data_IF_046040204081
#
_entry.id   IF_046040204081
#
_cell.length_a   1.000
_cell.length_b   1.000
_cell.length_c   1.000
_cell.angle_alpha   90.00
_cell.angle_beta   90.00
_cell.angle_gamma   90.00
#
_symmetry.space_group_name_H-M   'P 1'
#
loop_
_entity.id
_entity.type
_entity.pdbx_description
1 polymer ?
#
# COMPACT_ATOMS: atom_id res chain seq x y z
N UNK A 1 -46.92 16.83 62.75
CA UNK A 1 -46.04 18.41 61.83
C UNK A 1 -44.70 18.17 62.54
N UNK A 2 -43.78 18.54 61.82
CA UNK A 2 -43.84 18.74 60.65
C UNK A 2 -42.62 18.04 59.85
N UNK A 3 -41.83 17.90 58.49
CA UNK A 3 -41.38 18.39 57.71
C UNK A 3 -40.56 18.09 56.96
N UNK A 4 -40.05 17.41 55.64
CA UNK A 4 -38.90 17.16 54.61
C UNK A 4 -37.48 17.51 54.89
N UNK A 5 -36.25 16.91 54.59
CA UNK A 5 -35.34 17.26 53.67
C UNK A 5 -34.51 16.02 53.24
N UNK A 6 -34.49 15.65 51.84
CA UNK A 6 -33.35 15.30 51.18
C UNK A 6 -32.32 15.26 50.99
N UNK A 7 -31.53 14.17 50.22
CA UNK A 7 -30.67 13.14 49.55
C UNK A 7 -29.93 12.23 49.86
N UNK A 8 -29.70 11.09 48.56
CA UNK A 8 -29.02 10.80 47.59
C UNK A 8 -28.72 9.35 46.91
N UNK A 9 -28.88 9.11 46.79
CA UNK A 9 -29.50 9.43 45.08
C UNK A 9 -28.24 8.57 44.53
N UNK A 10 -28.18 7.36 43.84
CA UNK A 10 -26.72 7.03 43.19
C UNK A 10 -26.49 7.45 41.84
N UNK A 11 -25.33 8.12 41.17
CA UNK A 11 -25.52 8.11 39.64
C UNK A 11 -24.88 7.44 39.21
N UNK A 12 -25.50 6.68 38.16
CA UNK A 12 -25.04 5.61 36.76
C UNK A 12 -23.71 6.55 36.23
N UNK A 13 -22.34 6.23 35.87
CA UNK A 13 -21.92 7.25 34.79
C UNK A 13 -22.32 6.70 33.38
N UNK A 14 -22.39 7.47 32.23
CA UNK A 14 -22.53 7.38 31.15
C UNK A 14 -21.84 6.56 29.99
N UNK A 15 -22.36 5.67 29.47
CA UNK A 15 -21.59 4.97 28.49
C UNK A 15 -21.57 6.33 27.56
N UNK A 16 -20.18 6.05 27.03
CA UNK A 16 -19.77 7.11 26.04
C UNK A 16 -20.00 6.08 24.83
N UNK A 17 -20.72 5.96 23.94
CA UNK A 17 -20.52 5.77 22.62
C UNK A 17 -19.50 6.98 21.51
N UNK A 18 -18.58 6.11 20.46
CA UNK A 18 -18.18 7.10 19.69
C UNK A 18 -19.80 7.72 18.68
N UNK A 19 -19.59 8.69 18.95
CA UNK A 19 -20.62 9.18 17.72
C UNK A 19 -20.32 9.74 16.62
N UNK A 20 -20.57 9.49 15.46
CA UNK A 20 -19.99 9.87 14.28
C UNK A 20 -20.93 8.60 12.72
N UNK A 21 -22.10 8.63 12.90
CA UNK A 21 -22.66 8.01 11.85
C UNK A 21 -22.15 8.90 10.77
N UNK A 22 -21.34 8.31 9.52
CA UNK A 22 -21.41 8.95 8.00
C UNK A 22 -22.59 8.69 7.40
N UNK A 23 -23.75 9.04 7.58
CA UNK A 23 -24.54 9.34 6.89
C UNK A 23 -24.67 10.78 6.08
N UNK A 24 -23.18 11.04 5.20
CA UNK A 24 -23.07 11.88 4.66
C UNK A 24 -23.95 11.69 2.98
N UNK A 25 -24.58 12.43 2.30
CA UNK A 25 -24.91 11.82 0.91
C UNK A 25 -23.65 11.81 0.23
N UNK A 26 -23.94 11.05 -0.71
CA UNK A 26 -22.65 10.70 -1.57
C UNK A 26 -22.77 11.50 -2.27
N UNK A 27 -21.54 12.06 -2.77
CA UNK A 27 -20.87 12.75 -3.18
C UNK A 27 -21.11 13.06 -4.95
N UNK A 28 -22.24 13.62 -5.33
CA UNK A 28 -23.38 13.66 -6.94
C UNK A 28 -22.59 14.11 -7.77
N UNK A 29 -21.22 14.56 -7.46
CA UNK A 29 -20.05 15.41 -8.93
C UNK A 29 -19.85 14.26 -9.78
N UNK A 30 -19.54 14.39 -10.71
CA UNK A 30 -19.00 13.56 -12.29
C UNK A 30 -18.07 13.10 -11.44
N UNK A 31 -17.41 11.82 -11.78
CA UNK A 31 -16.46 10.87 -11.47
C UNK A 31 -15.91 10.71 -12.88
N UNK A 32 -14.19 11.24 -12.73
CA UNK A 32 -13.43 11.18 -14.35
C UNK A 32 -12.50 9.95 -13.03
N UNK A 33 -12.10 8.61 -13.70
CA UNK A 33 -11.68 7.52 -13.04
C UNK A 33 -10.31 7.32 -14.61
N UNK A 34 -9.24 7.50 -13.82
CA UNK A 34 -7.74 7.28 -14.61
C UNK A 34 -7.78 5.42 -14.09
N UNK A 35 -7.98 4.92 -15.21
CA UNK A 35 -8.07 3.02 -14.71
C UNK A 35 -7.52 2.26 -15.59
N UNK A 36 -7.33 1.50 -15.24
CA UNK A 36 -7.32 0.16 -16.52
C UNK A 36 -8.54 -0.16 -16.97
N UNK A 37 -9.33 -0.11 -18.14
CA UNK A 37 -10.40 -0.52 -19.20
C UNK A 37 -10.77 -1.99 -18.96
N UNK A 38 -12.00 -1.82 -18.59
CA UNK A 38 -13.18 -3.38 -18.09
C UNK A 38 -11.61 -4.18 -16.73
N UNK A 39 -11.02 -3.51 -16.33
CA UNK A 39 -10.28 -3.72 -15.18
C UNK A 39 -11.11 -4.06 -13.67
N UNK A 40 -10.77 -5.38 -12.84
CA UNK A 40 -11.34 -4.99 -11.88
C UNK A 40 -11.82 -3.74 -10.90
N UNK A 41 -10.88 -3.44 -10.51
CA UNK A 41 -11.07 -1.99 -10.36
C UNK A 41 -12.05 -0.77 -10.50
N UNK A 42 -12.30 -0.55 -11.34
CA UNK A 42 -12.99 -0.23 -12.50
C UNK A 42 -14.54 -0.99 -12.46
N UNK A 43 -14.65 -1.71 -12.30
CA UNK A 43 -15.72 -2.84 -12.39
C UNK A 43 -16.44 -2.56 -10.55
N UNK A 44 -15.72 -2.63 -9.71
CA UNK A 44 -15.95 -2.27 -8.35
C UNK A 44 -16.64 -0.87 -8.31
N UNK A 45 -15.91 -0.03 -8.92
CA UNK A 45 -16.12 1.56 -8.98
C UNK A 45 -17.59 1.90 -9.60
N UNK A 46 -17.63 0.91 -10.68
CA UNK A 46 -18.97 1.43 -11.37
C UNK A 46 -19.92 0.92 -10.45
N UNK A 47 -19.95 -0.64 -10.02
CA UNK A 47 -21.12 -1.00 -9.21
C UNK A 47 -20.86 -0.07 -8.11
N UNK A 48 -20.34 0.23 -7.29
CA UNK A 48 -20.61 1.40 -6.08
C UNK A 48 -21.35 2.42 -6.26
N UNK A 49 -21.02 3.17 -7.91
CA UNK A 49 -21.79 3.93 -8.51
C UNK A 49 -23.18 3.87 -8.74
N UNK A 50 -23.09 2.50 -9.33
CA UNK A 50 -24.47 2.29 -9.37
C UNK A 50 -25.32 1.60 -8.21
N UNK A 51 -24.93 1.45 -7.31
CA UNK A 51 -25.42 1.03 -5.87
C UNK A 51 -25.74 2.17 -5.31
N UNK A 52 -25.51 3.63 -4.92
CA UNK A 52 -25.51 4.26 -4.86
C UNK A 52 -26.39 5.37 -5.47
N UNK A 53 -26.85 4.90 -6.50
CA UNK A 53 -27.45 5.56 -7.60
C UNK A 53 -27.31 6.86 -8.24
N UNK A 54 -26.08 6.88 -8.12
CA UNK A 54 -24.92 7.63 -9.46
C UNK A 54 -24.62 7.76 -10.61
N UNK A 55 -24.77 8.62 -11.50
CA UNK A 55 -23.97 8.38 -12.42
C UNK A 55 -22.81 7.71 -12.68
N UNK A 56 -22.34 6.65 -13.93
CA UNK A 56 -21.62 5.97 -14.18
C UNK A 56 -20.71 7.04 -14.24
N UNK A 57 -19.05 6.75 -13.75
CA UNK A 57 -18.30 6.88 -14.23
C UNK A 57 -17.42 7.34 -15.33
N UNK A 58 -17.10 8.75 -15.69
CA UNK A 58 -16.44 8.41 -17.07
C UNK A 58 -14.65 7.71 -16.86
N UNK A 59 -14.16 6.95 -18.20
CA UNK A 59 -13.03 6.25 -17.72
C UNK A 59 -11.95 6.46 -18.96
N UNK A 60 -10.84 7.28 -18.28
CA UNK A 60 -9.98 7.37 -19.30
C UNK A 60 -8.99 6.22 -18.60
N UNK A 61 -8.65 5.59 -20.30
CA UNK A 61 -7.62 4.38 -19.91
C UNK A 61 -6.32 4.64 -19.48
N UNK A 62 -5.61 4.21 -18.78
CA UNK A 62 -4.09 4.50 -18.92
C UNK A 62 -3.14 3.93 -20.28
N UNK A 63 -3.59 3.28 -20.45
CA UNK A 63 -2.54 3.41 -21.92
C UNK A 63 -3.26 4.12 -23.15
N UNK A 64 -4.24 4.32 -23.43
CA UNK A 64 -4.69 5.00 -24.02
C UNK A 64 -4.53 6.65 -23.58
N UNK A 65 -4.63 7.13 -22.96
CA UNK A 65 -4.04 8.51 -22.37
C UNK A 65 -2.86 8.45 -22.09
N UNK A 66 -1.94 7.78 -22.12
CA UNK A 66 -0.06 7.65 -22.60
C UNK A 66 0.07 7.90 -24.13
N UNK A 67 -0.86 7.16 -25.07
CA UNK A 67 -0.77 7.23 -25.87
C UNK A 67 -1.17 8.47 -26.66
N UNK A 68 -2.42 9.07 -26.27
CA UNK A 68 -3.05 10.27 -26.47
C UNK A 68 -3.56 10.96 -25.54
N UNK A 69 -2.64 12.09 -24.65
CA UNK A 69 -2.82 12.82 -23.58
C UNK A 69 -3.74 13.54 -23.52
N UNK A 70 -4.30 14.02 -24.73
CA UNK A 70 -5.58 14.57 -25.23
C UNK A 70 -6.82 14.20 -24.05
N UNK A 71 -7.31 13.33 -24.04
CA UNK A 71 -8.10 12.25 -23.39
C UNK A 71 -8.79 12.54 -22.01
N UNK A 72 -7.70 12.81 -21.59
CA UNK A 72 -7.89 12.79 -19.71
C UNK A 72 -7.65 14.95 -20.00
N UNK A 73 -7.35 15.84 -20.66
CA UNK A 73 -7.87 16.87 -20.39
C UNK A 73 -9.00 17.13 -20.96
N UNK A 74 -9.77 16.47 -22.41
CA UNK A 74 -10.91 16.66 -22.91
C UNK A 74 -12.14 16.21 -21.70
N UNK A 75 -11.49 15.07 -20.72
CA UNK A 75 -12.85 14.62 -19.60
C UNK A 75 -12.72 15.83 -18.59
N UNK A 76 -11.75 16.27 -18.33
CA UNK A 76 -11.79 17.37 -16.97
C UNK A 76 -11.72 18.82 -17.41
N UNK A 77 -12.24 19.08 -18.68
CA UNK A 77 -12.03 20.55 -18.83
C UNK A 77 -13.58 20.89 -18.21
N UNK A 78 -14.57 20.61 -19.39
CA UNK A 78 -16.14 21.18 -18.77
C UNK A 78 -16.77 21.26 -17.58
N UNK A 79 -16.38 20.57 -16.54
CA UNK A 79 -17.03 21.02 -15.35
C UNK A 79 -16.65 20.32 -14.11
N UNK A 80 -16.90 20.63 -12.82
CA UNK A 80 -16.36 20.56 -11.84
C UNK A 80 -16.85 19.17 -11.43
N UNK A 81 -15.95 18.67 -11.35
CA UNK A 81 -15.54 16.96 -10.78
C UNK A 81 -15.00 16.32 -9.98
N UNK A 82 -14.94 14.92 -9.58
CA UNK A 82 -13.84 14.45 -8.91
C UNK A 82 -13.03 13.62 -9.85
N UNK A 83 -11.90 14.04 -9.73
CA UNK A 83 -10.61 12.93 -10.34
C UNK A 83 -10.35 12.15 -9.48
N UNK A 84 -10.45 10.69 -10.19
CA UNK A 84 -9.95 9.04 -9.22
C UNK A 84 -8.64 9.17 -10.35
N UNK A 85 -7.44 8.56 -9.73
CA UNK A 85 -6.50 7.87 -10.20
C UNK A 85 -6.43 6.58 -9.73
N UNK A 86 -6.22 5.53 -10.34
CA UNK A 86 -6.65 4.44 -10.24
C UNK A 86 -5.03 3.20 -10.42
N UNK A 87 -4.96 2.08 -9.72
CA UNK A 87 -3.96 1.56 -10.29
C UNK A 87 -3.92 0.88 -11.67
N UNK A 88 -2.21 1.29 -12.25
CA UNK A 88 -1.87 0.43 -13.29
C UNK A 88 -2.28 -0.68 -13.62
N UNK A 89 -2.17 -1.80 -12.53
CA UNK A 89 -2.71 -2.99 -12.34
C UNK A 89 -1.44 -4.02 -13.12
N UNK A 90 -2.20 -4.70 -13.53
CA UNK A 90 -1.21 -5.92 -13.75
C UNK A 90 -1.31 -6.18 -15.85
N UNK A 91 -1.72 -4.83 -16.34
CA UNK A 91 -2.06 -4.48 -17.81
C UNK A 91 -0.61 -4.95 -18.14
N UNK A 92 -0.05 -5.88 -19.18
CA UNK A 92 1.71 -5.70 -19.72
C UNK A 92 1.75 -4.53 -20.98
N UNK A 93 0.99 -4.04 -21.43
CA UNK A 93 0.90 -3.41 -22.69
C UNK A 93 1.64 -1.97 -21.87
N UNK A 94 0.61 -1.31 -21.02
CA UNK A 94 0.80 -0.40 -19.94
C UNK A 94 2.14 -0.41 -19.02
N UNK A 95 2.36 -1.61 -18.66
CA UNK A 95 3.93 -1.89 -17.66
C UNK A 95 4.80 -1.56 -19.12
N UNK A 96 4.77 -1.97 -20.25
CA UNK A 96 5.85 -2.10 -21.54
C UNK A 96 5.90 -1.06 -21.66
N UNK A 97 4.68 0.05 -21.93
CA UNK A 97 4.77 2.01 -22.03
C UNK A 97 5.78 2.26 -21.27
N UNK A 98 5.08 2.21 -19.81
CA UNK A 98 6.12 2.94 -18.58
C UNK A 98 7.28 2.23 -18.56
N UNK A 99 7.94 1.16 -18.81
CA UNK A 99 9.17 0.59 -18.52
C UNK A 99 9.95 1.48 -19.72
N UNK A 100 9.24 1.44 -21.23
CA UNK A 100 10.25 2.38 -22.47
C UNK A 100 10.18 3.81 -22.14
N UNK A 101 9.12 4.11 -21.44
CA UNK A 101 9.28 5.65 -20.78
C UNK A 101 10.32 5.77 -20.37
N UNK A 102 10.36 5.25 -19.12
CA UNK A 102 11.39 5.25 -17.82
C UNK A 102 12.57 4.97 -18.81
N UNK A 103 13.38 3.60 -19.36
CA UNK A 103 14.08 3.24 -19.59
C UNK A 103 14.80 4.45 -20.46
N UNK A 104 13.95 5.49 -21.48
CA UNK A 104 14.51 6.55 -22.56
C UNK A 104 14.44 7.97 -21.39
N UNK A 105 13.92 7.84 -20.48
CA UNK A 105 13.97 9.03 -19.41
C UNK A 105 15.63 8.70 -18.97
N UNK A 106 16.02 7.51 -18.62
CA UNK A 106 16.76 6.72 -17.51
C UNK A 106 18.52 7.21 -18.84
N UNK A 107 18.32 7.29 -19.92
CA UNK A 107 19.28 7.24 -21.08
C UNK A 107 19.62 5.40 -20.42
N UNK A 108 18.73 4.38 -20.41
CA UNK A 108 19.27 3.00 -20.16
C UNK A 108 18.94 2.22 -21.32
N UNK A 109 19.70 1.70 -22.52
CA UNK A 109 18.99 0.96 -23.55
C UNK A 109 18.50 -0.90 -23.06
N UNK A 110 17.09 -0.87 -23.58
CA UNK A 110 15.97 -2.31 -23.49
C UNK A 110 16.46 -2.72 -24.36
N UNK A 111 16.87 -3.88 -24.47
CA UNK A 111 17.11 -5.01 -25.21
C UNK A 111 15.99 -6.19 -24.99
N UNK A 112 14.95 -5.80 -23.91
CA UNK A 112 13.92 -6.60 -23.75
C UNK A 112 13.22 -6.43 -22.67
N UNK A 113 11.48 -6.58 -23.19
CA UNK A 113 10.94 -6.22 -22.02
C UNK A 113 11.10 -7.53 -20.81
N UNK A 114 10.52 -7.29 -19.70
CA UNK A 114 10.68 -8.76 -18.59
C UNK A 114 9.58 -9.57 -18.99
N UNK A 115 9.76 -10.80 -18.79
CA UNK A 115 8.71 -12.02 -18.80
C UNK A 115 7.65 -12.06 -17.93
N UNK A 116 6.62 -11.69 -18.03
CA UNK A 116 5.22 -12.14 -17.19
C UNK A 116 6.11 -12.42 -15.67
N UNK A 117 5.75 -11.64 -14.63
CA UNK A 117 6.32 -12.16 -13.26
C UNK A 117 7.39 -12.06 -13.05
N UNK A 118 8.18 -11.75 -14.10
CA UNK A 118 10.30 -11.53 -13.82
C UNK A 118 10.21 -10.40 -13.06
N UNK A 119 11.43 -10.14 -11.97
CA UNK A 119 11.31 -9.38 -11.26
C UNK A 119 12.60 -8.41 -11.50
N UNK A 120 12.29 -7.75 -12.50
CA UNK A 120 13.25 -6.41 -13.49
C UNK A 120 12.61 -5.63 -13.97
N UNK A 121 13.95 -4.47 -14.13
CA UNK A 121 13.49 -2.78 -14.46
C UNK A 121 12.78 -2.56 -13.31
N UNK A 122 12.42 -2.70 -12.05
CA UNK A 122 11.68 -2.09 -11.15
C UNK A 122 11.77 -0.34 -10.90
N UNK A 123 13.25 0.08 -11.39
CA UNK A 123 13.08 1.80 -11.10
C UNK A 123 12.98 2.12 -12.50
N UNK A 124 13.18 1.85 -13.90
CA UNK A 124 12.78 1.82 -14.82
C UNK A 124 10.92 2.38 -15.25
N UNK A 125 10.47 1.11 -14.46
CA UNK A 125 8.97 1.56 -14.67
C UNK A 125 8.49 2.89 -14.09
N UNK A 126 9.34 2.67 -12.70
CA UNK A 126 8.84 3.63 -11.84
C UNK A 126 9.23 5.42 -12.20
N UNK A 127 10.26 5.20 -13.13
CA UNK A 127 10.42 6.72 -13.61
C UNK A 127 9.91 6.80 -14.70
N UNK A 128 9.21 5.60 -15.49
CA UNK A 128 7.98 5.99 -16.40
C UNK A 128 6.77 6.29 -15.68
N UNK A 129 6.24 5.48 -14.48
CA UNK A 129 5.14 5.77 -14.05
C UNK A 129 4.91 7.36 -13.12
N UNK A 130 6.35 8.04 -13.01
CA UNK A 130 7.18 9.09 -12.31
C UNK A 130 6.57 10.07 -13.56
N UNK A 131 7.02 10.05 -14.64
CA UNK A 131 6.89 11.05 -15.80
C UNK A 131 4.92 10.90 -15.80
N UNK A 132 4.64 9.93 -15.75
CA UNK A 132 2.89 9.55 -16.07
C UNK A 132 2.29 10.91 -15.11
N UNK A 133 2.56 10.72 -13.84
CA UNK A 133 1.98 11.17 -12.58
C UNK A 133 2.34 12.79 -12.49
N UNK A 134 3.78 12.94 -13.18
CA UNK A 134 4.17 14.31 -13.06
C UNK A 134 3.05 15.17 -14.39
N UNK A 135 2.82 14.08 -15.65
CA UNK A 135 1.98 14.76 -16.87
C UNK A 135 0.50 15.34 -16.12
N UNK A 136 0.05 14.00 -15.22
CA UNK A 136 -1.08 14.11 -14.75
C UNK A 136 -1.28 15.64 -13.28
N UNK A 137 -0.37 15.97 -12.61
CA UNK A 137 -0.22 16.84 -12.03
C UNK A 137 0.16 18.37 -12.71
N UNK A 138 0.63 18.45 -14.00
CA UNK A 138 0.94 19.33 -14.56
C UNK A 138 -0.69 19.84 -15.40
N UNK A 139 -1.53 18.75 -16.09
CA UNK A 139 -3.25 19.02 -16.39
C UNK A 139 -3.77 19.70 -15.19
N UNK A 140 -3.83 18.91 -13.81
CA UNK A 140 -4.64 19.33 -12.94
C UNK A 140 -4.11 20.71 -12.37
N UNK A 141 -2.85 21.44 -12.65
CA UNK A 141 -2.87 22.43 -12.32
C UNK A 141 -3.19 23.34 -12.78
N UNK A 142 -4.16 23.75 -13.72
CA UNK A 142 -4.61 24.49 -14.43
C UNK A 142 -6.07 24.49 -14.27
N UNK A 143 -6.64 23.30 -13.59
CA UNK A 143 -7.88 22.87 -13.60
C UNK A 143 -8.71 22.84 -12.06
N UNK A 144 -8.80 24.02 -11.24
CA UNK A 144 -8.97 24.26 -10.21
C UNK A 144 -10.50 23.96 -9.80
N UNK A 145 -11.06 23.55 -10.40
CA UNK A 145 -12.69 23.21 -10.50
C UNK A 145 -12.64 21.55 -9.93
N UNK A 146 -11.28 20.85 -10.42
CA UNK A 146 -11.38 19.07 -10.26
C UNK A 146 -10.76 19.13 -8.86
N UNK A 147 -11.43 18.26 -8.25
CA UNK A 147 -11.06 17.31 -7.02
C UNK A 147 -10.19 15.92 -7.17
N UNK A 148 -9.28 15.82 -6.63
CA UNK A 148 -8.30 14.69 -7.02
C UNK A 148 -8.06 13.85 -5.71
N UNK A 149 -8.26 12.15 -6.20
CA UNK A 149 -8.36 11.28 -5.32
C UNK A 149 -7.58 10.08 -5.55
N UNK A 150 -6.19 10.37 -5.15
CA UNK A 150 -5.65 10.93 -4.60
C UNK A 150 -4.35 11.91 -5.52
N UNK A 151 -3.58 12.86 -4.57
CA UNK A 151 -2.75 13.86 -5.58
C UNK A 151 -1.64 13.02 -5.87
N UNK A 152 -1.06 13.06 -6.89
CA UNK A 152 -0.20 12.35 -7.71
C UNK A 152 1.10 12.57 -6.64
N UNK A 153 1.50 13.71 -6.30
CA UNK A 153 3.04 13.20 -5.58
C UNK A 153 3.03 12.64 -4.45
N UNK A 154 1.53 12.94 -3.87
CA UNK A 154 1.87 11.35 -2.37
C UNK A 154 1.13 10.03 -3.01
N UNK A 155 0.82 9.67 -4.13
CA UNK A 155 1.19 8.04 -4.87
C UNK A 155 1.87 8.14 -5.21
N UNK A 156 2.89 8.69 -5.46
CA UNK A 156 4.34 8.63 -6.04
C UNK A 156 5.45 8.32 -4.68
N UNK A 157 5.17 8.98 -3.77
CA UNK A 157 5.68 9.04 -2.48
C UNK A 157 5.11 7.37 -1.78
N UNK A 158 4.13 6.96 -1.51
CA UNK A 158 3.59 6.05 -1.18
C UNK A 158 3.97 5.23 -2.27
N UNK A 159 4.01 5.00 -3.35
CA UNK A 159 4.95 3.96 -3.96
C UNK A 159 6.41 3.28 -4.28
N UNK A 160 6.76 4.65 -3.64
CA UNK A 160 8.09 4.40 -3.46
C UNK A 160 8.32 4.18 -1.46
N UNK A 161 8.32 2.62 -1.63
CA UNK A 161 8.27 2.29 -0.32
C UNK A 161 9.54 2.85 0.87
N UNK A 162 11.04 3.21 -0.15
CA UNK A 162 11.85 3.20 0.93
C UNK A 162 11.85 4.96 1.27
N UNK A 163 11.51 5.62 0.31
CA UNK A 163 11.05 7.09 0.30
C UNK A 163 9.77 7.69 1.67
N UNK A 164 8.78 6.31 1.50
CA UNK A 164 7.77 6.44 2.58
C UNK A 164 8.13 6.16 3.63
N UNK A 165 8.96 4.95 3.85
CA UNK A 165 9.56 4.96 5.35
C UNK A 165 10.32 6.30 5.54
N UNK A 166 11.31 6.81 4.70
CA UNK A 166 12.00 8.02 5.83
C UNK A 166 10.91 9.27 5.60
N UNK A 167 9.53 9.38 5.04
CA UNK A 167 8.57 10.12 5.33
C UNK A 167 8.09 9.73 6.85
N UNK A 168 7.69 8.80 7.01
CA UNK A 168 7.28 8.48 7.94
C UNK A 168 8.20 8.71 9.37
N UNK A 169 9.67 7.96 9.48
CA UNK A 169 10.37 8.77 10.34
C UNK A 169 10.61 9.89 10.76
N UNK A 170 10.71 11.11 9.58
CA UNK A 170 11.27 12.44 9.54
C UNK A 170 9.67 12.81 10.52
N UNK A 171 8.65 12.60 10.65
CA UNK A 171 7.23 12.82 11.12
C UNK A 171 6.78 11.92 12.18
N UNK A 172 8.12 10.97 13.09
CA UNK A 172 7.46 10.00 14.05
C UNK A 172 6.62 9.15 14.09
N UNK A 173 6.38 8.59 13.11
CA UNK A 173 5.63 7.51 12.58
C UNK A 173 6.23 6.25 12.90
N UNK A 174 5.89 5.69 13.89
CA UNK A 174 6.50 4.33 14.33
C UNK A 174 6.74 3.27 13.13
N UNK A 175 7.90 3.02 12.70
CA UNK A 175 8.32 1.99 11.93
C UNK A 175 9.20 0.96 12.31
N UNK A 176 9.26 -0.25 11.34
CA UNK A 176 10.11 -0.64 11.49
C UNK A 176 11.84 0.17 10.57
N UNK A 177 12.86 -0.19 12.35
CA UNK A 177 14.49 0.46 12.23
C UNK A 177 14.98 0.30 10.51
N UNK A 178 14.55 1.37 9.93
CA UNK A 178 15.27 1.33 8.32
C UNK A 178 16.60 1.10 8.53
N UNK A 179 17.55 0.09 7.64
CA UNK A 179 18.76 0.43 7.56
C UNK A 179 19.21 0.81 6.25
N UNK A 180 18.56 0.90 5.51
CA UNK A 180 18.58 2.06 4.19
C UNK A 180 18.97 0.85 2.88
N UNK A 181 19.48 1.09 1.82
CA UNK A 181 20.00 0.52 0.32
C UNK A 181 20.73 -0.55 0.74
N UNK A 182 20.75 -1.70 -0.05
CA UNK A 182 21.48 -2.95 -0.10
C UNK A 182 21.81 -2.92 -1.36
N UNK A 183 23.46 -3.02 -1.21
CA UNK A 183 23.80 -3.28 -2.63
C UNK A 183 24.36 -4.12 -2.74
N UNK A 184 24.02 -5.08 -2.38
CA UNK A 184 24.68 -6.60 -2.78
C UNK A 184 24.71 -7.82 -1.30
N UNK A 185 25.12 -8.70 -1.17
CA UNK A 185 24.92 -9.82 -0.41
C UNK A 185 26.25 -8.99 0.84
N UNK A 186 27.67 -8.64 -0.25
CA UNK A 186 28.40 -8.05 1.02
C UNK A 186 27.88 -7.08 2.06
N UNK A 187 27.81 -6.38 1.32
CA UNK A 187 27.01 -4.89 1.84
C UNK A 187 25.84 -5.12 2.76
N UNK A 188 25.05 -6.17 2.53
CA UNK A 188 23.75 -6.60 3.51
C UNK A 188 24.60 -7.21 5.19
N UNK A 189 25.86 -8.37 4.75
CA UNK A 189 26.51 -9.09 5.50
C UNK A 189 27.31 -7.65 6.83
N UNK A 190 27.73 -6.71 6.22
CA UNK A 190 28.55 -5.59 6.73
C UNK A 190 27.42 -4.76 7.54
N UNK A 191 25.97 -4.58 6.68
CA UNK A 191 24.94 -3.71 7.59
C UNK A 191 24.49 -4.82 8.86
N UNK A 192 24.49 -5.72 8.93
CA UNK A 192 24.08 -6.50 9.66
C UNK A 192 24.97 -6.75 10.85
N UNK A 193 26.46 -6.49 10.91
CA UNK A 193 27.11 -6.34 11.55
C UNK A 193 27.09 -4.81 12.22
N UNK A 194 26.90 -4.19 11.81
CA UNK A 194 27.38 -3.42 12.23
C UNK A 194 26.23 -2.53 13.16
N UNK A 195 25.06 -3.17 12.87
CA UNK A 195 24.10 -2.84 13.66
C UNK A 195 23.41 -4.06 14.34
N UNK A 196 24.56 -5.12 14.76
CA UNK A 196 24.22 -6.36 15.83
C UNK A 196 22.90 -6.88 15.66
N UNK A 197 22.49 -7.14 14.15
CA UNK A 197 21.61 -7.85 13.65
C UNK A 197 22.12 -9.43 13.15
N UNK A 198 20.69 -10.48 13.03
CA UNK A 198 20.96 -11.47 12.73
C UNK A 198 19.73 -11.69 12.25
N UNK A 199 18.60 -10.78 11.72
CA UNK A 199 17.80 -10.91 10.84
C UNK A 199 16.76 -9.40 10.52
N UNK A 200 16.44 -9.54 9.27
CA UNK A 200 15.80 -8.06 8.44
C UNK A 200 15.16 -8.75 7.13
N UNK A 201 14.46 -7.86 6.89
CA UNK A 201 13.87 -7.71 6.00
C UNK A 201 14.02 -7.17 4.69
N UNK A 202 14.10 -7.77 3.77
CA UNK A 202 14.55 -7.07 2.43
C UNK A 202 13.77 -6.59 1.69
N UNK A 203 13.28 -5.90 1.13
CA UNK A 203 12.04 -4.96 0.06
C UNK A 203 12.63 -4.76 -1.01
N UNK A 204 11.98 -4.93 -2.02
CA UNK A 204 12.21 -4.12 -3.41
C UNK A 204 11.94 -2.93 -2.91
N UNK A 205 11.92 -1.54 -3.59
CA UNK A 205 11.58 -0.19 -3.51
C UNK A 205 10.63 0.02 -4.15
N UNK A 206 10.56 -0.67 -4.96
CA UNK A 206 8.99 -0.10 -5.96
C UNK A 206 7.70 -1.33 -6.19
N UNK A 207 8.46 -2.29 -5.63
CA UNK A 207 7.31 -3.23 -6.11
C UNK A 207 5.98 -3.60 -5.70
N UNK A 208 5.07 -4.31 -5.39
CA UNK A 208 3.91 -4.19 -4.90
C UNK A 208 3.39 -5.86 -4.33
N UNK A 209 3.06 -6.56 -3.37
CA UNK A 209 2.41 -7.80 -3.47
C UNK A 209 2.97 -8.62 -2.56
N UNK A 210 4.16 -8.02 -2.02
CA UNK A 210 5.04 -8.76 -1.68
C UNK A 210 6.21 -9.24 -2.40
N UNK A 211 6.31 -8.65 -3.68
CA UNK A 211 7.39 -9.17 -4.97
C UNK A 211 8.63 -8.90 -4.56
N UNK A 212 9.50 -10.13 -4.53
CA UNK A 212 11.00 -9.81 -4.44
C UNK A 212 11.84 -9.63 -2.41
N UNK A 213 10.35 -10.03 -1.62
CA UNK A 213 10.76 -9.33 -0.04
C UNK A 213 11.10 -10.63 0.10
N UNK A 214 12.22 -10.48 1.13
CA UNK A 214 13.00 -11.47 1.42
C UNK A 214 13.26 -11.52 3.27
N UNK A 215 12.96 -12.21 3.77
CA UNK A 215 12.79 -12.66 5.27
C UNK A 215 14.08 -13.28 5.42
N UNK A 216 15.57 -12.66 5.56
CA UNK A 216 16.80 -13.29 5.41
C UNK A 216 17.22 -12.96 7.42
N UNK A 217 18.01 -14.17 7.74
CA UNK A 217 18.50 -14.36 9.23
C UNK A 217 19.92 -15.19 9.09
N UNK A 218 20.90 -15.13 9.79
CA UNK A 218 21.58 -15.69 10.28
C UNK A 218 22.50 -16.10 11.39
N UNK A 219 22.54 -17.24 11.91
CA UNK A 219 23.20 -17.16 13.41
C UNK A 219 24.59 -17.25 13.13
N UNK A 220 25.11 -17.59 15.09
CA UNK A 220 26.35 -16.98 15.34
C UNK A 220 27.33 -18.34 14.66
N UNK A 221 26.65 -19.50 14.35
CA UNK A 221 27.55 -20.23 13.48
C UNK A 221 27.85 -20.73 12.21
N UNK A 222 27.50 -19.67 11.63
CA UNK A 222 27.66 -18.98 9.90
C UNK A 222 26.67 -19.42 9.43
N UNK A 223 25.70 -20.36 9.94
CA UNK A 223 24.15 -20.55 8.91
C UNK A 223 23.12 -19.47 8.60
N UNK A 224 22.78 -19.94 7.41
CA UNK A 224 22.24 -19.04 6.75
C UNK A 224 20.40 -19.32 6.12
N UNK A 225 19.50 -18.85 5.87
CA UNK A 225 18.81 -18.88 5.40
C UNK A 225 17.39 -17.42 4.92
N UNK A 226 17.48 -17.38 3.88
CA UNK A 226 16.42 -16.57 2.65
C UNK A 226 15.16 -17.40 2.71
N UNK A 227 14.06 -16.93 3.37
CA UNK A 227 12.80 -17.09 2.52
C UNK A 227 12.32 -16.12 1.60
N UNK A 228 11.52 -16.33 0.92
CA UNK A 228 11.47 -15.22 -0.57
C UNK A 228 10.20 -15.58 -0.83
N UNK A 229 9.56 -14.53 -1.82
CA UNK A 229 8.76 -14.62 -2.58
C UNK A 229 9.37 -14.55 -4.24
N UNK A 230 10.89 -14.19 -4.38
CA UNK A 230 11.68 -14.42 -5.60
C UNK A 230 11.80 -15.77 -5.56
N UNK A 231 11.70 -16.36 -6.97
CA UNK A 231 12.25 -17.37 -7.11
C UNK A 231 13.65 -17.51 -8.30
N UNK A 232 14.59 -17.59 -7.84
CA UNK A 232 15.95 -18.18 -8.74
C UNK A 232 16.31 -18.82 -10.12
N UNK A 233 15.82 -18.46 -11.07
CA UNK A 233 15.89 -19.21 -12.37
C UNK A 233 16.75 -19.35 -12.86
N UNK A 234 17.86 -20.38 -13.60
CA UNK A 234 18.88 -20.11 -14.43
C UNK A 234 18.43 -20.52 -16.13
N UNK A 235 18.73 -19.95 -16.26
CA UNK A 235 18.37 -19.71 -18.00
C UNK A 235 19.45 -19.44 -19.08
N UNK A 236 19.57 -19.10 -20.13
CA UNK A 236 20.68 -19.09 -20.93
C UNK A 236 21.19 -17.88 -20.81
N UNK A 237 20.59 -16.66 -20.42
CA UNK A 237 21.36 -15.30 -19.95
C UNK A 237 21.95 -15.11 -18.71
N UNK A 238 21.63 -15.94 -17.78
CA UNK A 238 22.26 -16.17 -16.43
C UNK A 238 20.84 -16.23 -15.71
N UNK A 239 21.34 -16.22 -14.10
CA UNK A 239 19.86 -16.05 -13.27
C UNK A 239 19.12 -14.91 -13.21
N UNK A 240 17.35 -15.06 -13.19
CA UNK A 240 16.65 -14.42 -12.83
C UNK A 240 15.65 -15.10 -12.00
N UNK A 241 15.06 -13.88 -11.52
CA UNK A 241 13.96 -13.86 -10.51
C UNK A 241 12.73 -13.49 -10.67
N UNK A 242 11.93 -14.63 -10.38
CA UNK A 242 10.27 -14.38 -11.00
C UNK A 242 9.64 -14.46 -9.40
N UNK A 243 8.13 -13.95 -9.30
CA UNK A 243 7.75 -13.77 -8.25
C UNK A 243 6.90 -14.84 -8.31
N UNK A 244 6.79 -15.34 -6.91
CA UNK A 244 6.12 -16.94 -6.96
C UNK A 244 4.65 -16.58 -5.57
N UNK A 245 3.82 -16.63 -6.05
CA UNK A 245 2.86 -17.21 -4.46
C UNK A 245 3.81 -18.37 -3.21
N UNK A 246 4.19 -19.40 -3.81
CA UNK A 246 4.53 -20.14 -2.70
C UNK A 246 6.27 -19.87 -2.73
N UNK A 247 6.59 -19.95 -1.12
CA UNK A 247 7.51 -19.11 -0.87
C UNK A 247 8.25 -19.96 -0.88
N UNK A 248 9.98 -19.51 -1.38
CA UNK A 248 11.04 -20.28 -1.76
C UNK A 248 11.71 -20.07 -0.56
N UNK A 249 12.75 -21.20 0.16
CA UNK A 249 13.09 -21.26 1.33
C UNK A 249 14.98 -21.49 0.93
N UNK A 250 16.25 -20.76 0.75
CA UNK A 250 17.69 -20.57 0.72
C UNK A 250 18.02 -21.03 1.81
N UNK A 251 18.66 -21.85 1.83
CA UNK A 251 19.73 -21.87 2.65
C UNK A 251 21.24 -22.33 2.33
N UNK A 252 21.48 -22.68 0.51
CA UNK A 252 22.85 -22.30 0.43
C UNK A 252 23.48 -21.02 -0.18
N UNK A 253 24.62 -20.76 0.64
CA UNK A 253 25.05 -18.97 0.65
C UNK A 253 25.12 -18.89 -1.04
N UNK A 254 25.91 -19.57 -2.09
CA UNK A 254 25.42 -19.15 -3.43
C UNK A 254 24.08 -18.55 -3.58
N UNK A 255 22.81 -19.58 -3.03
CA UNK A 255 22.35 -19.19 -3.60
C UNK A 255 21.59 -17.64 -3.24
N UNK A 256 21.83 -17.72 -1.56
CA UNK A 256 21.49 -16.32 -1.41
C UNK A 256 22.47 -15.10 -1.41
N UNK A 257 23.67 -15.85 -2.03
CA UNK A 257 24.27 -14.68 -2.33
C UNK A 257 23.52 -13.86 -3.82
N UNK A 258 23.58 -14.72 -4.83
CA UNK A 258 22.62 -14.35 -6.15
C UNK A 258 21.52 -13.95 -6.37
N UNK A 259 20.55 -14.49 -4.97
CA UNK A 259 19.44 -13.63 -4.81
C UNK A 259 19.46 -12.40 -4.27
N UNK A 260 20.36 -11.78 -3.46
CA UNK A 260 20.39 -10.64 -2.79
C UNK A 260 20.82 -9.62 -3.70
N UNK A 261 21.85 -9.93 -4.72
CA UNK A 261 22.78 -9.43 -5.46
C UNK A 261 21.99 -9.07 -6.55
N UNK A 262 21.06 -9.75 -7.20
CA UNK A 262 19.82 -9.67 -8.38
C UNK A 262 18.58 -8.58 -7.63
N UNK A 263 18.66 -8.68 -6.74
CA UNK A 263 17.48 -7.89 -5.82
C UNK A 263 17.83 -6.57 -5.72
N UNK A 264 19.23 -6.39 -4.93
CA UNK A 264 20.17 -5.25 -5.05
C UNK A 264 20.32 -4.36 -6.18
N UNK A 265 20.44 -5.30 -7.79
CA UNK A 265 20.12 -4.44 -8.80
C UNK A 265 18.71 -3.75 -8.94
N UNK A 266 17.91 -4.52 -8.15
CA UNK A 266 16.29 -3.74 -8.14
C UNK A 266 15.75 -2.87 -7.24
N UNK A 267 17.16 -2.16 -6.80
CA UNK A 267 17.23 -0.81 -5.88
C UNK A 267 16.85 -1.69 -4.08
N UNK A 268 16.93 -2.93 -3.87
CA UNK A 268 16.28 -3.03 -2.53
C UNK A 268 17.04 -2.82 -1.15
N UNK A 269 15.89 -2.96 -0.11
CA UNK A 269 16.83 -2.15 1.31
C UNK A 269 16.12 -2.82 1.70
N UNK A 270 16.78 -2.64 2.79
CA UNK A 270 16.67 -3.29 4.18
C UNK A 270 16.19 -2.67 5.57
N UNK A 271 15.08 -3.09 6.32
CA UNK A 271 14.35 -3.32 7.74
C UNK A 271 14.65 -4.03 8.46
N UNK A 272 14.97 -3.78 9.96
CA UNK A 272 15.19 -4.31 11.17
C UNK A 272 13.61 -5.48 11.04
N UNK A 273 14.16 -7.13 11.83
CA UNK A 273 13.01 -7.53 11.78
C UNK A 273 11.90 -7.21 12.91
N UNK A 274 10.90 -6.92 12.58
CA UNK A 274 9.38 -6.49 13.72
C UNK A 274 8.57 -8.64 14.07
N UNK A 275 9.20 -8.76 15.27
CA UNK A 275 8.01 -9.91 15.12
C UNK A 275 6.82 -9.68 15.36
N UNK A 276 5.92 -10.14 14.57
CA UNK A 276 4.41 -10.49 14.67
C UNK A 276 3.73 -11.12 15.59
N UNK A 277 2.87 -10.59 15.82
CA UNK A 277 1.66 -10.97 17.10
C UNK A 277 1.39 -12.35 15.98
N UNK A 278 0.46 -13.45 17.16
CA UNK A 278 0.74 -14.45 16.68
C UNK A 278 -0.82 -14.62 16.82
N UNK A 279 -1.99 -15.49 16.10
CA UNK A 279 -3.16 -15.66 16.15
C UNK A 279 -3.44 -17.68 15.76
N UNK A 280 -3.80 -18.53 17.16
CA UNK A 280 -3.41 -20.03 16.61
C UNK A 280 -2.36 -20.44 16.39
N UNK A 281 -1.91 -21.36 15.36
CA UNK A 281 -0.03 -21.79 14.70
C UNK A 281 -0.03 -20.67 13.79
N UNK A 282 -0.19 -19.29 13.45
CA UNK A 282 0.06 -18.34 12.24
C UNK A 282 0.37 -16.98 13.00
N UNK A 283 0.64 -16.03 12.27
CA UNK A 283 0.98 -14.57 12.42
C UNK A 283 0.35 -14.09 11.60
N UNK A 284 0.08 -12.74 11.96
CA UNK A 284 -1.20 -12.02 11.28
C UNK A 284 -0.19 -10.39 11.31
N UNK A 285 -0.81 -9.52 10.20
CA UNK A 285 -0.54 -7.95 10.44
C UNK A 285 -1.97 -7.83 9.98
N UNK A 286 -2.53 -6.42 9.89
CA UNK A 286 -3.24 -5.68 9.89
C UNK A 286 -3.20 -4.77 8.77
N UNK A 287 -4.02 -4.59 7.85
CA UNK A 287 -4.45 -4.30 6.93
C UNK A 287 -5.53 -2.77 6.98
N UNK A 288 -5.40 -2.07 7.52
CA UNK A 288 -6.10 -0.82 8.04
C UNK A 288 -6.48 -0.01 6.25
N UNK A 289 -7.76 0.42 5.74
CA UNK A 289 -7.81 1.52 5.01
C UNK A 289 -8.16 2.81 5.48
N UNK A 290 -7.73 3.99 5.55
CA UNK A 290 -8.00 5.30 6.27
C UNK A 290 -8.87 5.91 4.66
N UNK A 291 -9.41 6.71 5.05
CA UNK A 291 -10.63 7.27 4.18
C UNK A 291 -10.87 8.78 4.91
N UNK A 292 -10.01 10.15 4.05
CA UNK A 292 -9.92 11.74 4.74
C UNK A 292 -9.09 11.38 6.09
N UNK A 293 -8.32 10.75 5.83
CA UNK A 293 -7.13 11.01 7.12
C UNK A 293 -8.17 9.93 8.41
N UNK A 294 -9.10 9.04 8.37
CA UNK A 294 -9.70 8.28 9.34
C UNK A 294 -9.50 6.90 8.56
N UNK A 295 -9.53 6.06 10.01
CA UNK A 295 -9.44 4.52 9.85
C UNK A 295 -11.09 4.12 9.72
N UNK A 296 -10.97 3.54 8.47
CA UNK A 296 -12.58 2.83 7.96
C UNK A 296 -12.15 1.40 8.01
N UNK A 297 -11.57 0.88 6.86
CA UNK A 297 -11.84 -1.00 7.25
C UNK A 297 -11.07 -1.31 7.30
N UNK A 298 -10.77 -2.59 7.92
CA UNK A 298 -9.41 -3.00 8.74
C UNK A 298 -9.82 -4.80 8.63
N UNK A 299 -8.64 -5.57 7.97
CA UNK A 299 -8.59 -6.29 8.10
C UNK A 299 -7.21 -7.27 8.46
N UNK A 300 -7.16 -8.38 9.29
CA UNK A 300 -6.09 -9.20 9.67
C UNK A 300 -5.77 -9.72 8.30
N UNK A 301 -4.59 -9.84 8.12
CA UNK A 301 -3.96 -11.02 7.53
C UNK A 301 -3.04 -11.80 7.90
N UNK A 302 -4.01 -13.32 8.44
CA UNK A 302 -3.38 -14.10 8.81
C UNK A 302 -2.88 -15.44 8.28
N UNK A 303 -1.43 -15.51 7.99
CA UNK A 303 -0.39 -16.75 7.58
C UNK A 303 0.13 -17.91 8.44
N UNK A 304 0.40 -18.75 7.88
CA UNK A 304 1.48 -20.12 8.87
C UNK A 304 2.45 -19.47 8.04
N UNK A 305 3.18 -18.78 7.50
CA UNK A 305 4.55 -17.97 7.54
C UNK A 305 4.81 -16.57 7.46
N UNK A 306 6.10 -16.28 7.55
CA UNK A 306 6.55 -15.21 8.25
C UNK A 306 6.29 -13.70 6.85
N UNK A 307 5.39 -14.09 5.81
CA UNK A 307 4.88 -13.38 4.92
C UNK A 307 3.58 -13.23 4.96
N UNK A 308 2.99 -12.39 5.45
CA UNK A 308 1.42 -12.20 5.29
C UNK A 308 0.54 -11.98 4.59
N UNK A 309 0.93 -11.45 3.43
CA UNK A 309 0.51 -9.99 2.15
C UNK A 309 -0.64 -11.16 1.41
N UNK A 310 -1.63 -10.67 0.96
CA UNK A 310 -3.07 -11.24 0.65
C UNK A 310 -2.79 -11.85 -0.39
N UNK A 311 -2.15 -11.77 -0.97
CA UNK A 311 -1.76 -12.55 -2.71
C UNK A 311 -0.91 -13.34 -2.83
N UNK A 312 -1.04 -13.87 -1.20
CA UNK A 312 0.05 -15.45 -0.93
C UNK A 312 -1.24 -16.40 -0.38
N UNK A 313 -2.67 -16.05 -0.47
CA UNK A 313 -3.56 -16.85 -0.30
C UNK A 313 -3.97 -16.90 1.35
N UNK A 314 -3.14 -15.94 2.27
CA UNK A 314 -3.97 -15.73 3.77
C UNK A 314 -5.18 -15.73 3.90
N UNK A 315 -5.62 -16.17 5.23
CA UNK A 315 -6.65 -16.64 5.66
C UNK A 315 -6.83 -14.78 6.05
N UNK A 316 -8.46 -14.22 6.00
CA UNK A 316 -9.07 -13.07 6.34
C UNK A 316 -9.87 -13.34 8.18
N UNK A 317 -9.11 -12.60 9.05
CA UNK A 317 -10.21 -12.77 10.43
C UNK A 317 -9.87 -11.04 10.86
N UNK A 318 -11.26 -11.09 11.53
CA UNK A 318 -12.04 -9.65 12.07
C UNK A 318 -10.91 -9.10 13.17
N UNK A 319 -10.29 -8.14 12.99
CA UNK A 319 -9.50 -7.50 13.88
C UNK A 319 -10.12 -7.52 15.36
N UNK A 320 -11.54 -6.73 15.39
CA UNK A 320 -12.09 -7.21 16.56
C UNK A 320 -12.08 -8.32 17.71
N UNK A 321 -11.92 -9.43 16.72
CA UNK A 321 -11.49 -10.66 17.32
C UNK A 321 -10.19 -11.02 17.79
N UNK A 322 -8.93 -10.40 17.37
CA UNK A 322 -7.89 -10.20 17.78
C UNK A 322 -7.22 -9.53 18.21
N UNK A 323 -7.47 -8.20 18.71
CA UNK A 323 -6.95 -6.96 19.24
C UNK A 323 -7.66 -6.77 20.88
N UNK A 324 -7.05 -6.89 21.55
CA UNK A 324 -7.74 -6.08 23.19
C UNK A 324 -7.64 -4.91 22.79
N UNK A 325 -8.01 -4.03 23.71
CA UNK A 325 -8.68 -2.54 23.53
C UNK A 325 -7.10 -1.96 23.57
N UNK A 326 -6.34 -2.08 24.34
CA UNK A 326 -5.07 -1.30 23.92
C UNK A 326 -4.46 -1.55 22.53
N UNK A 327 -4.29 -3.07 21.80
CA UNK A 327 -4.05 -2.45 20.80
C UNK A 327 -4.69 -2.64 19.51
N UNK A 328 -5.86 -2.24 20.20
CA UNK A 328 -7.34 -1.44 18.91
C UNK A 328 -6.80 -0.15 18.98
N UNK A 329 -6.43 0.48 20.06
CA UNK A 329 -6.34 1.61 20.36
C UNK A 329 -5.27 2.82 19.84
N UNK A 330 -3.68 1.72 19.91
CA UNK A 330 -2.69 1.92 19.23
C UNK A 330 -2.70 1.74 17.43
N UNK A 331 -3.44 0.68 17.18
CA UNK A 331 -3.65 0.73 15.83
C UNK A 331 -4.25 2.11 15.44
N UNK A 332 -5.75 2.50 15.62
CA UNK A 332 -6.43 3.62 15.35
C UNK A 332 -5.66 4.67 15.39
N UNK A 333 -4.70 5.15 16.54
CA UNK A 333 -3.62 6.21 16.70
C UNK A 333 -2.65 6.35 15.35
N UNK A 334 -1.92 5.49 15.43
CA UNK A 334 -1.05 5.51 14.18
C UNK A 334 -1.11 5.23 12.94
N UNK A 335 -2.75 4.46 12.47
CA UNK A 335 -3.16 4.34 11.30
C UNK A 335 -3.54 6.26 10.95
N UNK A 336 -4.28 6.82 12.11
CA UNK A 336 -4.84 8.27 11.65
C UNK A 336 -3.43 8.87 11.84
N UNK A 337 -2.44 8.89 12.16
CA UNK A 337 -1.07 9.64 12.45
C UNK A 337 -0.32 9.79 10.90
N UNK A 338 -0.05 8.13 10.68
CA UNK A 338 0.47 8.03 8.97
C UNK A 338 -0.23 8.35 8.08
N UNK A 339 -1.56 8.55 8.15
CA UNK A 339 -2.77 9.18 7.21
C UNK A 339 -2.60 10.64 7.46
N UNK A 340 -2.30 10.95 8.25
CA UNK A 340 -2.80 12.72 8.63
C UNK A 340 -1.18 13.17 8.22
N UNK A 341 -0.24 12.11 7.55
CA UNK A 341 1.18 12.83 6.79
C UNK A 341 1.41 13.16 5.26
N UNK A 342 -0.45 12.64 4.68
CA UNK A 342 -0.64 12.58 3.02
C UNK A 342 -1.75 13.44 3.18
N UNK A 343 -1.96 14.61 3.77
CA UNK A 343 -3.33 15.68 3.65
C UNK A 343 -3.90 15.81 2.23
N UNK A 344 -3.29 15.52 1.21
CA UNK A 344 -3.77 15.27 0.47
C UNK A 344 -3.97 13.83 -0.59
N UNK A 345 -4.58 13.17 0.17
CA UNK A 345 -4.71 11.55 0.15
C UNK A 345 -5.64 11.29 0.51
N UNK A 346 -6.82 11.10 0.11
CA UNK A 346 -8.14 10.95 0.51
C UNK A 346 -8.10 8.68 1.18
N UNK A 347 -7.63 8.33 0.27
CA UNK A 347 -7.63 6.69 0.57
C UNK A 347 -6.37 6.43 0.79
N UNK A 348 -5.87 5.82 1.73
CA UNK A 348 -4.36 4.65 1.81
C UNK A 348 -4.53 3.49 2.21
N UNK A 349 -4.10 2.65 2.34
CA UNK A 349 -4.08 1.36 2.68
C UNK A 349 -2.68 1.32 3.64
N UNK A 350 -3.18 1.24 4.69
CA UNK A 350 -1.77 0.69 5.89
C UNK A 350 -1.60 -0.66 6.44
N UNK A 351 -0.11 -1.14 5.77
CA UNK A 351 -0.16 -2.10 6.29
C UNK A 351 0.72 -2.21 7.61
N UNK A 352 0.24 -2.67 8.28
CA UNK A 352 0.60 -2.65 10.45
C UNK A 352 1.05 -3.73 11.14
N UNK A 353 1.59 -3.65 12.05
CA UNK A 353 1.69 -4.87 13.02
C UNK A 353 1.76 -4.43 14.14
N UNK A 354 0.57 -4.67 15.60
CA UNK A 354 0.46 -3.93 16.63
C UNK A 354 0.86 -5.50 17.78
N UNK A 355 1.53 -5.34 19.12
CA UNK A 355 1.41 -5.77 19.90
C UNK A 355 1.93 -4.92 21.40
N UNK A 356 1.38 -5.21 22.10
CA UNK A 356 1.36 -4.85 23.65
C UNK A 356 1.34 -3.39 23.75
N UNK A 357 0.46 -2.77 22.96
CA UNK A 357 -0.32 -1.37 23.09
C UNK A 357 0.73 -0.29 21.84
N UNK A 358 1.52 -1.38 21.05
CA UNK A 358 2.30 -0.44 20.06
C UNK A 358 2.38 -1.13 18.65
N UNK A 359 1.96 0.33 17.90
CA UNK A 359 1.90 0.24 16.37
C UNK A 359 2.91 0.71 15.68
N UNK A 360 3.08 -0.26 14.40
CA UNK A 360 4.18 -0.05 13.65
C UNK A 360 3.79 -0.10 12.03
N UNK A 361 3.76 0.90 11.24
CA UNK A 361 3.71 1.38 10.10
C UNK A 361 4.33 0.03 8.87
N UNK A 362 4.10 -0.74 8.61
CA UNK A 362 5.02 -1.51 7.59
C UNK A 362 5.39 -1.15 6.33
N UNK A 363 4.17 -0.14 5.64
CA UNK A 363 3.91 -0.22 4.23
C UNK A 363 2.68 0.68 4.08
N UNK A 364 2.47 2.00 3.49
CA UNK A 364 1.49 2.48 3.13
C UNK A 364 1.17 2.03 1.77
N UNK A 365 0.12 1.93 0.85
CA UNK A 365 -0.12 1.38 -0.52
C UNK A 365 -1.12 3.22 -0.51
N UNK A 366 -0.64 3.42 -1.75
CA UNK A 366 -1.60 4.34 -2.83
C UNK A 366 -2.83 3.85 -3.40
N UNK A 367 -2.55 2.25 -3.86
CA UNK A 367 -3.79 1.35 -3.60
C UNK A 367 -4.51 0.23 -2.98
N UNK A 368 -4.34 0.69 -1.84
CA UNK A 368 -4.58 -0.06 -0.61
C UNK A 368 -6.24 -0.77 -0.60
N UNK A 369 -6.84 -0.38 -1.53
CA UNK A 369 -8.58 -0.41 -1.32
C UNK A 369 -9.05 -1.28 -1.79
N UNK A 370 -8.29 -2.15 -2.76
CA UNK A 370 -9.12 -3.77 -3.59
C UNK A 370 -9.18 -4.43 -2.24
N UNK A 371 -10.29 -4.64 -1.70
CA UNK A 371 -10.91 -5.56 -0.27
C UNK A 371 -12.36 -5.70 -0.68
N UNK A 372 -12.55 -6.97 -1.86
CA UNK A 372 -13.57 -7.45 -2.12
C UNK A 372 -14.21 -8.09 -0.45
N UNK A 373 -15.31 -7.58 -0.30
CA UNK A 373 -16.55 -8.12 0.40
C UNK A 373 -15.97 -7.45 1.85
N UNK A 374 -15.27 -6.79 2.40
CA UNK A 374 -14.66 -6.26 2.86
C UNK A 374 -15.62 -5.22 3.76
N UNK A 375 -16.89 -4.84 4.49
CA UNK A 375 -17.47 -3.72 4.54
C UNK A 375 -17.24 -2.97 5.69
N UNK A 376 -17.06 -2.04 5.93
CA UNK A 376 -17.46 -0.97 7.10
C UNK A 376 -18.80 -0.39 6.91
N UNK A 377 -19.11 -0.34 8.05
CA UNK A 377 -20.74 -0.02 8.16
C UNK A 377 -21.80 0.06 7.12
N UNK A 378 -21.97 -1.46 6.67
CA UNK A 378 -22.40 -2.00 5.60
C UNK A 378 -21.76 -1.16 4.31
N UNK A 379 -20.56 -0.74 4.48
CA UNK A 379 -20.17 0.29 2.60
C UNK A 379 -18.77 -0.89 2.29
N UNK A 380 -18.66 -1.25 1.12
CA UNK A 380 -17.48 -2.01 0.73
C UNK A 380 -16.54 -0.58 0.20
N UNK A 381 -15.55 -0.62 0.67
CA UNK A 381 -14.38 0.51 0.59
C UNK A 381 -14.17 1.51 -0.97
N UNK A 382 -14.77 1.06 -2.25
CA UNK A 382 -15.41 2.02 -3.31
C UNK A 382 -16.51 3.20 -3.08
N UNK A 383 -17.96 2.26 -2.32
CA UNK A 383 -18.57 2.91 -1.81
C UNK A 383 -18.69 4.38 -0.81
N UNK A 384 -17.84 3.67 -0.12
CA UNK A 384 -17.02 4.39 1.59
C UNK A 384 -16.01 5.60 0.86
N UNK A 385 -15.58 5.37 0.06
CA UNK A 385 -14.96 6.42 -0.75
C UNK A 385 -16.03 7.43 -1.14
N UNK A 386 -16.90 7.03 -1.69
CA UNK A 386 -17.46 7.91 -2.50
C UNK A 386 -18.65 8.96 -1.43
N UNK A 387 -18.91 7.94 -0.55
CA UNK A 387 -19.80 8.82 0.65
C UNK A 387 -19.02 9.58 1.65
N UNK A 388 -17.53 9.50 1.53
CA UNK A 388 -16.59 10.42 2.56
C UNK A 388 -16.24 11.41 1.57
N UNK A 389 -15.91 11.10 0.52
CA UNK A 389 -14.80 12.31 -0.59
C UNK A 389 -15.87 13.70 0.13
N UNK A 390 -15.72 14.19 1.17
CA UNK A 390 -15.91 15.83 0.85
C UNK A 390 -15.35 16.81 0.15
N UNK A 391 -15.48 17.28 -0.67
CA UNK A 391 -15.10 18.65 -1.04
C UNK A 391 -14.79 19.59 0.07
N UNK A 392 -13.18 19.12 0.23
CA UNK A 392 -12.43 20.34 1.10
C UNK A 392 -12.83 21.33 0.72
N UNK A 393 -12.79 22.50 0.82
CA UNK A 393 -12.95 23.61 0.45
C UNK A 393 -11.22 24.07 1.22
N UNK A 394 -10.23 24.52 0.60
CA UNK A 394 -9.09 24.05 1.02
C UNK A 394 -9.09 25.85 2.16
#
# INVERSE_FOLDING_TARGET
>A
MPRMLDGAGGERMPDGQPNGKPNGEPNSEPLVLLGVRRGKREKLMQAARQALGLPAAVVVDWAEWLDQPALLTASLAERPCVFKIDSPGDDARLHGMLIRQGCEALGIGMSRLPDRGEISVSGEWFAGFTLALQRVAAELSALSHVKVMNAPHELLLMMDKLACQQHFTARGIPIPRLLGPIEGYAHLRAVLDEHHLNQVFLKTRYGSSASGVVAYRRNSRGAEQATSSADLVQGEGGPRLYNVKRLRSYNAQPDIVHLIDLLAGQQTYAEAWIPKPRHGNGHYDVRVVTLGGQPAHRVARVGTRMMTNLHLDNQRADVASLLGEKDHAALEQTARAAAATFPQSHVIGLDMVVRKGHAHVLEANAFGDLLPKLLWQGHDTYAAQLRTFSSHEA
#
